data_IF_452527761296
#
_entry.id   IF_452527761296
#
_cell.length_a   1.000
_cell.length_b   1.000
_cell.length_c   1.000
_cell.angle_alpha   90.00
_cell.angle_beta   90.00
_cell.angle_gamma   90.00
#
_symmetry.space_group_name_H-M   'P 1'
#
loop_
_entity.id
_entity.type
_entity.pdbx_description
1 polymer ?
#
# COMPACT_ATOMS: atom_id res chain seq x y z
N UNK A 1 0.29 76.78 50.79
CA UNK A 1 -0.59 76.16 51.15
C UNK A 1 -0.49 74.78 50.30
N UNK A 2 0.52 73.73 51.18
CA UNK A 2 0.55 72.35 50.50
C UNK A 2 -0.24 71.17 51.00
N UNK A 3 -0.95 70.18 50.16
CA UNK A 3 -1.15 69.52 50.24
C UNK A 3 -0.37 68.26 50.25
N UNK A 4 0.02 67.46 51.06
CA UNK A 4 0.67 66.66 50.95
C UNK A 4 -0.41 65.01 50.44
N UNK A 5 -0.03 64.49 49.30
CA UNK A 5 -0.77 63.32 48.95
C UNK A 5 -0.01 62.51 49.35
N UNK A 6 -0.82 61.61 50.01
CA UNK A 6 -0.01 60.31 50.92
C UNK A 6 -0.26 59.05 49.78
N UNK A 7 0.69 58.27 49.22
CA UNK A 7 0.70 56.73 48.53
C UNK A 7 0.59 56.18 49.84
N UNK A 8 -0.67 55.21 49.60
CA UNK A 8 -0.49 53.81 50.45
C UNK A 8 0.09 53.21 49.82
N UNK A 9 0.87 52.28 49.91
CA UNK A 9 1.41 50.91 49.44
C UNK A 9 0.62 50.14 49.77
N UNK A 10 -0.25 48.99 49.15
CA UNK A 10 -0.83 47.76 49.28
C UNK A 10 -0.05 46.93 48.98
N UNK A 11 0.83 46.52 49.35
CA UNK A 11 1.68 44.83 49.13
C UNK A 11 0.72 43.65 48.71
N UNK A 12 0.34 43.13 47.58
CA UNK A 12 -0.31 42.18 47.62
C UNK A 12 0.47 40.97 47.48
N UNK A 13 1.27 40.15 48.32
CA UNK A 13 1.55 39.35 48.13
C UNK A 13 0.60 37.61 47.15
N UNK A 14 1.54 37.91 45.79
CA UNK A 14 0.93 37.03 45.10
C UNK A 14 1.88 35.31 45.49
N UNK A 15 1.29 34.48 46.58
CA UNK A 15 1.21 33.09 46.22
C UNK A 15 1.14 32.44 45.01
N UNK A 16 2.23 33.04 44.26
CA UNK A 16 2.55 32.03 42.85
C UNK A 16 2.68 30.52 43.30
N UNK A 17 1.60 29.55 42.83
CA UNK A 17 1.46 28.50 42.92
C UNK A 17 2.15 28.08 41.37
N UNK A 18 3.39 27.34 40.75
CA UNK A 18 4.03 26.93 39.86
C UNK A 18 3.45 25.85 39.61
N UNK A 19 1.87 25.74 38.52
CA UNK A 19 1.98 24.55 38.23
C UNK A 19 3.03 24.12 36.79
N UNK A 20 3.61 23.09 37.58
CA UNK A 20 4.84 22.92 36.33
C UNK A 20 4.10 21.67 35.71
N UNK A 21 3.63 22.71 34.52
CA UNK A 21 3.01 21.82 33.33
C UNK A 21 4.33 21.06 32.79
N UNK A 22 4.83 19.75 33.19
CA UNK A 22 5.73 19.08 32.34
C UNK A 22 5.12 18.93 30.90
N UNK A 23 5.76 19.27 29.94
CA UNK A 23 5.17 18.95 28.87
C UNK A 23 6.41 17.76 28.50
N UNK A 24 6.15 16.55 28.95
CA UNK A 24 6.58 15.39 29.02
C UNK A 24 6.45 15.06 27.26
N UNK A 25 7.25 15.67 26.15
CA UNK A 25 7.53 15.36 24.97
C UNK A 25 7.84 13.80 25.11
N UNK A 26 7.19 12.81 25.38
CA UNK A 26 7.59 11.50 25.20
C UNK A 26 6.51 11.42 23.72
N UNK A 27 7.02 10.94 22.74
CA UNK A 27 6.78 10.35 21.99
C UNK A 27 6.47 8.63 22.33
N UNK A 28 5.19 8.89 22.91
CA UNK A 28 4.34 7.63 22.87
C UNK A 28 4.61 6.91 21.64
N UNK A 29 5.49 5.46 21.92
CA UNK A 29 5.91 4.86 20.71
C UNK A 29 4.35 4.10 20.78
N UNK A 30 3.31 3.89 20.18
CA UNK A 30 2.07 3.68 19.71
C UNK A 30 2.39 2.04 20.41
N UNK A 31 1.52 1.32 21.14
CA UNK A 31 2.12 0.07 21.48
C UNK A 31 1.55 -0.64 20.01
N UNK A 32 2.38 -1.10 19.37
CA UNK A 32 2.49 -1.38 17.92
C UNK A 32 1.91 -2.97 18.31
N UNK A 33 0.77 -2.86 17.69
CA UNK A 33 -0.10 -4.45 17.38
C UNK A 33 0.57 -5.56 16.85
N UNK A 34 1.69 -6.37 17.65
CA UNK A 34 2.23 -7.67 17.06
C UNK A 34 2.03 -8.25 15.63
N UNK A 35 0.22 -8.23 15.69
CA UNK A 35 -0.27 -8.66 14.34
C UNK A 35 -1.58 -7.54 13.84
N UNK A 36 -1.87 -7.70 12.62
CA UNK A 36 -2.52 -6.96 12.28
C UNK A 36 -3.85 -7.83 12.34
N UNK A 37 -5.51 -7.33 12.54
CA UNK A 37 -6.64 -7.82 12.60
C UNK A 37 -7.74 -6.88 11.92
N UNK A 38 -8.74 -7.24 11.98
CA UNK A 38 -9.89 -6.16 11.08
C UNK A 38 -10.59 -5.21 12.69
N UNK A 39 -9.67 -5.39 13.73
CA UNK A 39 -9.93 -4.35 14.94
C UNK A 39 -9.51 -2.92 14.69
N UNK A 40 -10.47 -2.08 14.72
CA UNK A 40 -10.06 -0.93 14.48
C UNK A 40 -9.44 -0.65 13.08
N UNK A 41 -9.65 -1.38 11.97
CA UNK A 41 -9.04 -1.50 10.98
C UNK A 41 -9.35 -0.16 9.87
N UNK A 42 -8.40 0.26 8.80
CA UNK A 42 -8.64 1.27 7.95
C UNK A 42 -10.14 0.79 6.74
N UNK A 43 -10.87 2.16 6.77
CA UNK A 43 -11.64 1.72 5.90
C UNK A 43 -11.54 0.87 4.76
N UNK A 44 -12.22 -0.18 4.48
CA UNK A 44 -11.88 -1.01 3.13
C UNK A 44 -11.17 -2.03 3.60
N UNK A 45 -10.64 -2.36 4.53
CA UNK A 45 -9.97 -3.73 5.05
C UNK A 45 -10.61 -5.24 5.27
N UNK A 46 -12.03 -4.91 5.58
CA UNK A 46 -13.01 -6.62 5.76
C UNK A 46 -13.15 -6.64 4.00
N UNK A 47 -13.51 -5.20 3.39
CA UNK A 47 -14.02 -5.89 2.00
C UNK A 47 -12.63 -6.49 1.58
N UNK A 48 -11.43 -5.75 1.27
CA UNK A 48 -10.20 -6.59 0.64
C UNK A 48 -9.82 -7.77 1.69
N UNK A 49 -9.97 -7.93 2.80
CA UNK A 49 -10.13 -9.21 3.25
C UNK A 49 -10.81 -10.46 2.51
N UNK A 50 -12.01 -9.84 2.36
CA UNK A 50 -13.27 -10.73 1.56
C UNK A 50 -13.32 -10.96 0.28
N UNK A 51 -12.22 -10.08 -0.61
CA UNK A 51 -12.40 -10.36 -1.53
C UNK A 51 -10.91 -11.04 -2.37
N UNK A 52 -10.27 -11.24 -1.37
CA UNK A 52 -9.02 -12.11 -1.91
C UNK A 52 -8.70 -13.38 -1.06
N UNK A 53 -9.75 -13.45 0.30
CA UNK A 53 -10.19 -14.67 0.81
C UNK A 53 -10.04 -15.54 -0.14
N UNK A 54 -9.75 -16.95 0.11
CA UNK A 54 -9.23 -18.60 -0.53
C UNK A 54 -8.45 -18.89 -1.85
N UNK A 55 -8.34 -17.08 -2.18
CA UNK A 55 -6.79 -16.80 -3.28
C UNK A 55 -5.72 -17.04 -2.32
N UNK A 56 -4.84 -18.37 -3.20
CA UNK A 56 -3.71 -18.54 -2.49
C UNK A 56 -2.63 -17.47 -3.29
N UNK A 57 -1.61 -16.73 -2.42
CA UNK A 57 -0.86 -15.49 -2.54
C UNK A 57 0.84 -16.35 -1.73
N UNK A 58 1.72 -15.81 -2.72
CA UNK A 58 3.10 -16.12 -2.62
C UNK A 58 4.00 -14.96 -3.08
N UNK A 59 4.63 -14.41 -2.20
CA UNK A 59 5.80 -13.43 -2.89
C UNK A 59 4.65 -12.04 -3.40
N UNK A 60 5.06 -12.18 -4.95
CA UNK A 60 4.29 -10.79 -5.42
C UNK A 60 3.39 -11.27 -6.10
N UNK A 61 2.94 -12.88 -6.08
CA UNK A 61 1.83 -13.67 -6.76
C UNK A 61 0.54 -13.85 -6.22
N UNK A 62 -0.46 -13.55 -7.04
CA UNK A 62 -2.19 -14.35 -6.25
C UNK A 62 -2.17 -15.21 -7.79
N UNK A 63 -3.08 -16.02 -7.19
CA UNK A 63 -3.37 -17.20 -7.84
C UNK A 63 -2.95 -18.47 -7.63
N UNK A 64 -3.33 -19.84 -8.51
CA UNK A 64 -2.98 -20.78 -8.22
C UNK A 64 -0.96 -20.95 -9.38
N UNK A 65 -0.20 -21.29 -8.85
CA UNK A 65 1.19 -21.59 -9.23
C UNK A 65 0.70 -22.37 -10.41
N UNK A 66 -0.55 -23.58 -10.64
CA UNK A 66 -0.80 -24.39 -11.87
C UNK A 66 -2.07 -23.37 -13.17
N UNK A 67 -2.08 -22.17 -12.86
CA UNK A 67 -2.67 -21.42 -13.75
C UNK A 67 -1.50 -20.96 -15.54
N UNK A 68 -2.82 -21.40 -16.58
CA UNK A 68 -2.05 -21.58 -17.43
C UNK A 68 -1.48 -20.18 -18.01
N UNK A 69 -2.14 -19.00 -17.22
CA UNK A 69 -1.95 -17.71 -18.34
C UNK A 69 -1.63 -17.28 -16.82
N UNK A 70 -0.78 -16.12 -17.05
CA UNK A 70 -0.16 -14.90 -15.99
C UNK A 70 -0.52 -13.60 -16.61
N UNK A 71 -1.09 -12.81 -15.47
CA UNK A 71 -1.04 -11.33 -16.27
C UNK A 71 0.03 -10.55 -15.03
N UNK A 72 0.96 -9.49 -15.63
CA UNK A 72 1.85 -9.37 -15.09
C UNK A 72 1.37 -7.91 -14.91
N UNK A 73 1.28 -7.23 -13.68
CA UNK A 73 0.89 -5.59 -13.71
C UNK A 73 2.41 -4.84 -13.44
N UNK A 74 2.67 -3.36 -14.28
CA UNK A 74 3.26 -2.65 -13.05
C UNK A 74 2.44 -1.45 -12.82
N UNK A 75 2.68 -1.34 -11.62
CA UNK A 75 1.52 -0.66 -10.74
C UNK A 75 2.26 0.39 -9.77
N UNK A 76 2.11 1.74 -9.52
CA UNK A 76 2.29 2.78 -8.70
C UNK A 76 1.40 2.71 -7.96
N UNK A 77 1.41 2.95 -6.18
CA UNK A 77 0.73 3.16 -5.47
C UNK A 77 0.25 4.42 -4.64
N UNK A 78 0.89 5.93 -5.78
CA UNK A 78 -0.03 6.88 -5.65
C UNK A 78 -0.78 7.45 -6.99
N UNK A 79 -0.07 6.48 -8.15
CA UNK A 79 -1.30 6.36 -9.28
C UNK A 79 -2.70 6.39 -9.56
N UNK A 80 -3.61 7.61 -9.65
CA UNK A 80 -5.12 6.94 -9.44
C UNK A 80 -5.38 6.00 -10.33
N UNK A 81 -4.58 6.46 -11.71
CA UNK A 81 -5.28 4.78 -13.04
C UNK A 81 -5.01 3.77 -12.53
N UNK A 82 -3.72 3.38 -11.31
CA UNK A 82 -3.59 2.10 -10.52
C UNK A 82 -4.61 1.79 -9.67
N UNK A 83 -5.13 2.86 -8.73
CA UNK A 83 -5.97 2.98 -7.88
C UNK A 83 -7.53 2.26 -8.87
N UNK A 84 -7.85 2.97 -10.04
CA UNK A 84 -9.29 2.74 -10.79
C UNK A 84 -9.31 0.84 -11.24
N UNK A 85 -7.55 0.82 -11.66
CA UNK A 85 -7.39 -0.50 -12.44
C UNK A 85 -7.67 -1.66 -11.14
N UNK A 86 -6.83 -1.33 -10.19
CA UNK A 86 -7.30 -2.38 -8.76
C UNK A 86 -8.54 -2.10 -8.32
N UNK A 87 -9.25 -1.74 -8.03
CA UNK A 87 -10.43 -1.45 -7.36
C UNK A 87 -11.86 -1.67 -8.32
N UNK A 88 -11.70 -1.53 -9.71
CA UNK A 88 -12.92 -1.39 -10.63
C UNK A 88 -12.36 -2.28 -11.57
N UNK A 89 -11.07 -2.87 -12.42
CA UNK A 89 -10.97 -4.04 -13.18
C UNK A 89 -10.49 -5.23 -12.72
N UNK A 90 -9.76 -5.25 -11.39
CA UNK A 90 -9.19 -6.58 -11.04
C UNK A 90 -10.38 -7.36 -10.36
N UNK A 91 -10.86 -6.79 -9.76
CA UNK A 91 -12.32 -7.66 -9.11
C UNK A 91 -12.84 -8.83 -9.58
N UNK A 92 -13.47 -7.93 -10.95
CA UNK A 92 -14.00 -8.70 -11.80
C UNK A 92 -12.62 -10.05 -12.26
N UNK A 93 -11.82 -9.47 -12.57
CA UNK A 93 -10.88 -10.67 -13.19
C UNK A 93 -10.47 -12.01 -12.40
N UNK A 94 -10.25 -11.23 -10.61
CA UNK A 94 -9.78 -12.57 -9.63
C UNK A 94 -11.63 -13.09 -9.12
N UNK A 95 -12.97 -12.80 -10.10
CA UNK A 95 -13.93 -13.75 -9.63
C UNK A 95 -14.13 -14.45 -11.57
N UNK A 96 -13.63 -14.16 -12.41
CA UNK A 96 -13.83 -14.92 -13.44
C UNK A 96 -12.36 -16.19 -13.68
N UNK A 97 -11.29 -15.48 -13.62
CA UNK A 97 -10.41 -16.07 -14.09
C UNK A 97 -9.12 -16.53 -13.04
N UNK A 98 -8.90 -15.79 -11.43
CA UNK A 98 -7.89 -16.32 -10.78
C UNK A 98 -8.77 -17.64 -9.74
N UNK A 99 -9.91 -16.86 -9.16
CA UNK A 99 -10.39 -18.23 -8.42
C UNK A 99 -10.70 -19.64 -9.14
N UNK A 100 -10.93 -19.39 -10.62
CA UNK A 100 -10.87 -20.96 -11.00
C UNK A 100 -9.64 -21.05 -11.77
N UNK A 101 -8.50 -20.64 -10.91
CA UNK A 101 -7.17 -21.32 -11.53
C UNK A 101 -6.83 -21.25 -12.70
N UNK A 102 -7.51 -20.29 -13.62
CA UNK A 102 -6.97 -20.30 -14.81
C UNK A 102 -6.20 -19.39 -15.35
N UNK A 103 -6.01 -18.52 -14.03
CA UNK A 103 -5.20 -17.06 -14.08
C UNK A 103 -4.35 -16.87 -12.82
N UNK A 104 -2.94 -16.50 -12.90
CA UNK A 104 -2.26 -15.83 -11.73
C UNK A 104 -1.49 -14.54 -11.72
N UNK A 105 -2.39 -13.50 -11.03
CA UNK A 105 -1.67 -11.92 -11.41
C UNK A 105 -0.37 -11.99 -10.52
N UNK A 106 0.98 -11.28 -11.28
CA UNK A 106 2.37 -10.91 -10.84
C UNK A 106 2.20 -9.57 -10.99
N UNK A 107 1.90 -8.89 -9.46
CA UNK A 107 2.18 -7.19 -9.29
C UNK A 107 3.94 -6.85 -9.05
N UNK A 108 4.36 -6.59 -9.84
CA UNK A 108 5.88 -5.10 -9.56
C UNK A 108 5.55 -4.16 -9.80
N UNK A 109 5.62 -3.65 -7.96
CA UNK A 109 5.56 -2.37 -7.71
C UNK A 109 6.50 -1.84 -7.92
N UNK A 110 6.31 -0.44 -8.92
CA UNK A 110 7.31 0.63 -9.41
C UNK A 110 6.83 1.86 -8.74
N UNK A 111 7.72 2.75 -8.81
CA UNK A 111 7.88 4.04 -8.24
C UNK A 111 8.48 5.16 -8.64
N UNK A 112 7.60 5.72 -9.93
CA UNK A 112 7.52 6.61 -11.04
C UNK A 112 7.06 8.10 -10.60
N UNK A 113 6.22 8.28 -9.53
CA UNK A 113 5.29 9.30 -8.92
C UNK A 113 6.23 10.21 -8.15
N UNK A 114 7.07 9.51 -7.12
CA UNK A 114 7.77 10.00 -5.53
C UNK A 114 8.22 9.20 -4.86
N UNK A 115 8.69 9.87 -3.90
CA UNK A 115 9.05 9.45 -2.55
C UNK A 115 8.58 8.72 -1.75
N UNK A 116 6.84 9.19 -1.65
CA UNK A 116 5.78 8.24 -1.30
C UNK A 116 5.45 6.97 -2.03
N UNK A 117 5.64 6.80 -3.26
CA UNK A 117 5.73 5.54 -4.48
C UNK A 117 7.04 4.40 -3.61
N UNK A 118 8.14 5.63 -3.33
CA UNK A 118 9.56 4.38 -2.89
C UNK A 118 8.87 3.86 -1.19
N UNK A 119 7.92 4.81 -0.80
CA UNK A 119 8.11 4.19 1.00
C UNK A 119 6.89 3.27 0.67
N UNK A 120 5.93 3.22 -0.37
CA UNK A 120 4.65 2.37 -0.91
C UNK A 120 5.58 0.96 -0.67
N UNK A 121 6.52 1.27 -1.63
CA UNK A 121 7.20 -0.39 -2.05
C UNK A 121 7.65 -1.00 -1.66
N UNK A 122 8.21 -0.14 -1.07
CA UNK A 122 9.56 -1.08 0.24
C UNK A 122 8.36 -1.85 1.03
N UNK A 123 7.43 -1.17 1.17
CA UNK A 123 6.62 -1.97 2.56
C UNK A 123 5.62 -2.65 1.69
N UNK A 124 5.08 -2.68 0.58
CA UNK A 124 4.58 -3.73 -0.05
C UNK A 124 5.50 -5.25 -0.64
N UNK A 125 6.68 -4.95 -0.49
CA UNK A 125 7.78 -5.46 -0.90
C UNK A 125 7.87 -6.42 0.33
N UNK A 126 7.85 -5.73 1.16
CA UNK A 126 7.59 -6.36 2.57
C UNK A 126 7.08 -7.11 3.15
N UNK A 127 5.62 -6.33 3.15
CA UNK A 127 4.50 -7.60 3.37
C UNK A 127 3.92 -8.57 1.92
N UNK A 128 5.00 -8.87 0.75
CA UNK A 128 5.22 -10.12 0.04
C UNK A 128 5.78 -11.33 0.73
N UNK A 129 6.61 -10.71 1.49
CA UNK A 129 7.58 -12.01 2.54
C UNK A 129 6.63 -12.70 3.03
N UNK A 130 5.29 -11.56 3.59
CA UNK A 130 4.57 -12.18 4.88
C UNK A 130 3.18 -12.97 3.58
N UNK A 131 3.46 -13.43 2.22
CA UNK A 131 2.47 -13.76 1.37
C UNK A 131 0.68 -12.44 1.49
N UNK A 132 0.98 -11.42 1.75
CA UNK A 132 -0.11 -10.35 1.98
C UNK A 132 0.77 -8.86 1.26
N UNK A 133 1.25 -8.74 0.25
CA UNK A 133 1.49 -7.77 -1.08
C UNK A 133 -0.27 -7.62 -1.30
N UNK A 134 -0.83 -8.60 -2.37
CA UNK A 134 -2.21 -7.59 -2.19
C UNK A 134 -2.99 -7.44 -1.40
N UNK A 135 -3.24 -7.88 -0.02
CA UNK A 135 -3.96 -7.37 0.92
C UNK A 135 -3.45 -5.64 1.37
N UNK A 136 -2.09 -5.49 1.25
CA UNK A 136 -1.42 -4.57 1.32
C UNK A 136 -1.72 -2.96 0.51
N UNK A 137 -1.72 -3.61 -0.82
CA UNK A 137 -1.70 -2.81 -1.97
C UNK A 137 -3.20 -2.32 -2.13
N UNK A 138 -3.85 -3.50 -2.32
CA UNK A 138 -5.34 -3.05 -2.17
C UNK A 138 -6.09 -2.47 -0.97
N UNK A 139 -5.43 -2.35 -0.22
CA UNK A 139 -5.76 -1.36 1.21
C UNK A 139 -5.36 0.02 1.23
N UNK A 140 -4.02 0.05 0.60
CA UNK A 140 -3.61 1.18 -0.36
C UNK A 140 -4.67 2.02 -0.84
N UNK A 141 -4.94 1.30 -1.99
CA UNK A 141 -5.56 2.09 -2.83
C UNK A 141 -6.72 2.23 -2.59
N UNK A 142 -7.76 1.97 -1.84
CA UNK A 142 -9.08 2.06 -0.92
C UNK A 142 -8.79 3.17 -0.36
N UNK A 143 -7.60 3.27 0.33
CA UNK A 143 -7.13 4.65 0.90
C UNK A 143 -6.67 5.63 0.43
N UNK A 144 -6.44 5.45 -0.75
CA UNK A 144 -5.19 6.21 -1.73
C UNK A 144 -5.58 7.99 -1.27
N UNK A 145 -4.81 8.46 -0.73
CA UNK A 145 -4.78 10.38 -1.13
C UNK A 145 -4.27 10.69 -2.27
N UNK A 146 -4.10 12.27 -2.70
CA UNK A 146 -3.09 12.66 -3.72
C UNK A 146 -1.89 12.83 -3.58
N UNK A 147 -1.59 12.55 -4.71
CA UNK A 147 -0.43 12.36 -4.72
C UNK A 147 0.73 13.32 -4.48
N UNK A 148 1.95 12.59 -4.18
CA UNK A 148 2.86 13.54 -3.37
C UNK A 148 2.50 15.13 -2.55
N UNK A 149 1.14 14.35 -1.50
CA UNK A 149 1.12 15.13 -0.50
C UNK A 149 1.65 14.56 0.92
N UNK A 150 2.06 13.98 0.86
CA UNK A 150 3.17 13.06 2.27
C UNK A 150 1.46 11.95 2.46
N UNK A 151 0.97 11.51 1.84
CA UNK A 151 -0.73 9.99 2.49
C UNK A 151 0.30 9.14 2.29
N UNK A 152 1.18 8.80 1.54
CA UNK A 152 1.71 7.33 2.03
C UNK A 152 2.74 7.64 2.87
N UNK A 153 3.13 8.19 4.02
CA UNK A 153 3.36 7.99 4.89
C UNK A 153 3.32 6.90 5.95
N UNK A 154 4.44 6.60 6.91
CA UNK A 154 5.13 5.92 8.33
C UNK A 154 3.94 5.64 8.94
N UNK A 155 2.86 6.61 9.05
CA UNK A 155 1.38 6.35 9.87
C UNK A 155 0.81 5.25 8.80
N UNK A 156 0.60 6.04 7.86
CA UNK A 156 -0.39 5.11 6.59
C UNK A 156 0.56 3.25 6.80
N UNK A 157 1.34 3.39 6.13
CA UNK A 157 1.75 2.09 6.08
C UNK A 157 2.01 1.46 7.45
N UNK A 158 2.31 1.63 8.57
CA UNK A 158 1.87 1.23 10.13
C UNK A 158 0.71 0.93 10.21
N UNK A 159 -0.83 1.36 9.55
CA UNK A 159 -2.33 1.63 9.68
C UNK A 159 -2.35 0.58 9.00
N UNK A 160 -2.01 0.70 7.85
CA UNK A 160 -2.30 -0.18 6.71
C UNK A 160 -2.06 -1.90 7.07
N UNK A 161 -0.27 -1.91 7.66
CA UNK A 161 -0.12 -3.14 8.41
C UNK A 161 -0.95 -3.51 9.39
N UNK A 162 -1.32 -3.22 10.82
CA UNK A 162 -2.28 -3.33 11.16
C UNK A 162 -3.42 -3.73 11.21
N UNK A 163 -4.08 -3.17 9.85
CA UNK A 163 -5.58 -3.83 9.31
C UNK A 163 -5.36 -4.69 8.50
N UNK A 164 -3.95 -5.73 8.39
CA UNK A 164 -4.36 -7.00 7.36
C UNK A 164 -4.09 -8.01 8.91
N UNK A 165 -5.46 -8.87 8.70
CA UNK A 165 -5.12 -10.12 9.17
C UNK A 165 -4.26 -11.12 9.07
N UNK A 166 -3.42 -11.18 10.87
CA UNK A 166 -2.20 -12.17 10.59
C UNK A 166 -0.75 -11.82 10.09
N UNK A 167 -0.87 -10.74 9.88
CA UNK A 167 -0.05 -9.78 9.21
C UNK A 167 1.05 -9.10 10.50
N UNK A 168 2.78 -9.84 10.64
CA UNK A 168 3.13 -9.31 11.15
C UNK A 168 3.92 -8.59 11.54
N UNK A 169 3.38 -7.25 12.38
CA UNK A 169 3.91 -5.85 11.82
C UNK A 169 5.11 -5.41 12.35
N UNK A 170 5.94 -5.43 13.24
CA UNK A 170 7.23 -5.15 13.64
C UNK A 170 8.01 -6.00 12.62
N UNK A 171 7.52 -7.23 11.92
CA UNK A 171 8.32 -7.67 10.75
C UNK A 171 8.35 -6.87 10.05
N UNK A 172 7.67 -6.45 9.36
CA UNK A 172 6.44 -5.51 8.48
C UNK A 172 7.96 -4.10 8.09
N UNK A 173 7.57 -3.43 9.38
CA UNK A 173 8.09 -2.68 9.47
C UNK A 173 9.91 -2.61 9.57
N UNK A 174 10.55 -3.59 9.92
CA UNK A 174 12.00 -4.21 9.64
C UNK A 174 12.36 -5.04 8.69
N UNK A 175 11.18 -5.53 7.79
CA UNK A 175 11.57 -5.77 6.56
C UNK A 175 11.79 -5.07 5.39
N UNK A 176 11.08 -3.46 5.26
CA UNK A 176 11.03 -2.63 4.84
C UNK A 176 12.28 -1.82 4.41
N UNK A 177 13.13 -2.19 5.11
CA UNK A 177 14.75 -1.26 5.51
C UNK A 177 15.74 -2.22 5.03
N UNK A 178 15.07 -3.45 4.51
CA UNK A 178 16.31 -4.61 4.80
C UNK A 178 16.89 -4.78 2.87
N UNK A 179 18.17 -4.58 2.97
CA UNK A 179 18.47 -5.02 1.68
C UNK A 179 18.21 -5.71 0.33
N UNK A 180 17.67 -6.80 1.05
CA UNK A 180 16.57 -7.69 0.34
C UNK A 180 15.39 -6.94 -0.54
N UNK A 181 14.95 -6.18 0.00
CA UNK A 181 13.54 -5.36 -0.28
C UNK A 181 14.33 -4.07 -1.27
N UNK A 182 15.56 -3.82 -1.35
CA UNK A 182 15.91 -2.51 -2.16
C UNK A 182 16.26 -3.54 -3.16
N UNK A 183 17.08 -4.95 -3.33
CA UNK A 183 16.80 -5.97 -3.87
C UNK A 183 16.37 -6.09 -5.00
N UNK A 184 14.71 -6.45 -4.09
CA UNK A 184 13.95 -6.72 -4.90
C UNK A 184 12.90 -5.39 -5.81
N UNK A 185 13.12 -4.55 -5.35
CA UNK A 185 12.88 -2.94 -5.75
C UNK A 185 13.42 -2.94 -6.98
N UNK A 186 14.80 -2.87 -6.70
CA UNK A 186 15.80 -2.89 -8.25
C UNK A 186 15.52 -3.98 -9.36
N UNK A 187 15.10 -5.09 -8.88
CA UNK A 187 14.80 -5.69 -9.95
C UNK A 187 13.68 -5.29 -10.58
N UNK A 188 12.10 -5.02 -10.16
CA UNK A 188 11.17 -4.78 -10.37
C UNK A 188 11.63 -3.36 -11.63
N UNK A 189 12.26 -2.47 -11.31
CA UNK A 189 12.91 -1.24 -11.93
C UNK A 189 13.62 -1.55 -13.14
N UNK A 190 14.13 -3.05 -13.30
CA UNK A 190 15.35 -3.42 -14.36
C UNK A 190 13.83 -4.50 -14.87
N UNK A 191 12.62 -5.20 -14.96
CA UNK A 191 12.11 -5.73 -15.27
C UNK A 191 11.33 -4.66 -16.27
N UNK A 192 10.71 -3.45 -15.46
CA UNK A 192 10.06 -2.10 -15.98
C UNK A 192 10.59 -1.72 -16.94
N UNK A 193 12.29 -1.59 -16.89
CA UNK A 193 12.96 -1.48 -18.22
C UNK A 193 13.16 -1.76 -19.14
N UNK A 194 13.42 -3.35 -19.05
CA UNK A 194 13.42 -4.12 -19.89
C UNK A 194 11.92 -4.53 -20.74
N UNK A 195 10.61 -4.69 -20.06
CA UNK A 195 9.41 -4.39 -20.93
C UNK A 195 9.07 -2.93 -21.23
N UNK A 196 9.74 -2.08 -21.12
CA UNK A 196 9.79 -1.04 -22.42
C UNK A 196 8.75 -0.22 -21.71
N UNK A 197 8.44 -0.58 -19.93
CA UNK A 197 7.36 0.31 -19.11
C UNK A 197 7.35 1.55 -18.88
N UNK A 198 6.90 2.68 -19.53
CA UNK A 198 6.93 3.92 -19.27
C UNK A 198 5.76 4.63 -18.49
N UNK A 199 4.53 3.83 -18.30
CA UNK A 199 3.43 4.71 -17.55
C UNK A 199 2.85 3.69 -16.86
N UNK A 200 1.86 3.87 -16.00
CA UNK A 200 1.18 3.08 -14.74
C UNK A 200 -0.17 2.72 -14.61
N UNK A 201 -1.28 2.28 -14.73
CA UNK A 201 -1.05 0.51 -14.88
C UNK A 201 -0.22 0.17 -16.30
N UNK A 202 0.51 -0.64 -16.28
CA UNK A 202 0.89 -1.41 -17.49
C UNK A 202 0.42 -2.64 -17.10
N UNK A 203 -0.31 -3.39 -17.89
CA UNK A 203 -0.70 -4.78 -18.43
C UNK A 203 -0.36 -5.83 -19.06
N UNK A 204 0.65 -6.85 -18.67
CA UNK A 204 1.03 -7.51 -19.86
C UNK A 204 0.30 -8.98 -19.53
N UNK A 205 -0.18 -10.06 -20.86
CA UNK A 205 -0.55 -10.95 -20.20
C UNK A 205 -0.26 -12.19 -21.57
N UNK A 206 0.19 -13.12 -20.88
CA UNK A 206 0.88 -14.65 -21.49
C UNK A 206 0.47 -15.82 -21.00
N UNK A 207 1.06 -16.56 -21.71
CA UNK A 207 1.06 -18.12 -21.34
C UNK A 207 2.23 -18.15 -20.08
N UNK A 208 1.84 -19.15 -19.18
CA UNK A 208 2.70 -19.25 -17.90
C UNK A 208 3.79 -19.84 -18.74
N UNK A 209 4.79 -19.06 -17.94
CA UNK A 209 6.34 -19.35 -18.32
C UNK A 209 7.08 -18.91 -19.54
N UNK A 210 6.15 -18.12 -20.65
CA UNK A 210 5.70 -17.71 -21.91
C UNK A 210 6.47 -16.36 -21.71
N UNK A 211 6.98 -15.34 -22.70
CA UNK A 211 7.32 -13.74 -22.69
C UNK A 211 5.70 -13.27 -22.65
N UNK A 212 5.05 -12.30 -21.98
CA UNK A 212 3.74 -11.81 -21.82
C UNK A 212 3.99 -10.54 -22.84
N UNK A 213 2.75 -9.98 -23.46
CA UNK A 213 2.38 -8.97 -24.48
C UNK A 213 1.84 -8.19 -23.38
N UNK A 214 1.82 -7.03 -23.59
CA UNK A 214 1.34 -5.86 -23.03
C UNK A 214 0.13 -5.85 -23.66
N UNK A 215 -1.05 -5.08 -23.20
CA UNK A 215 -2.05 -5.05 -23.54
C UNK A 215 -2.79 -3.24 -23.38
N UNK A 216 -2.97 -3.17 -24.52
CA UNK A 216 -3.72 -1.63 -24.42
C UNK A 216 -5.00 -1.22 -24.14
N UNK A 217 -5.08 -0.67 -23.06
CA UNK A 217 -6.27 -0.20 -22.45
C UNK A 217 -7.00 0.89 -22.97
N UNK A 218 -7.92 0.53 -22.77
CA UNK A 218 -8.95 1.58 -23.69
C UNK A 218 -9.26 2.87 -22.45
N UNK A 219 -9.65 2.17 -21.64
CA UNK A 219 -9.46 3.32 -19.67
C UNK A 219 -8.69 2.59 -18.55
N UNK A 220 -8.06 2.50 -17.70
CA UNK A 220 -7.46 1.88 -16.42
C UNK A 220 -8.69 1.11 -15.92
N UNK A 221 -9.36 0.87 -16.31
CA UNK A 221 -10.95 -0.09 -16.23
C UNK A 221 -11.05 -1.07 -17.07
N UNK A 222 -10.23 -0.81 -17.63
CA UNK A 222 -10.76 -1.69 -19.18
C UNK A 222 -10.46 -2.96 -19.07
N UNK A 223 -11.60 -4.06 -18.00
CA UNK A 223 -11.65 -4.86 -18.02
C UNK A 223 -11.78 -5.94 -19.57
N UNK A 224 -12.61 -5.60 -20.55
CA UNK A 224 -12.57 -6.31 -21.70
C UNK A 224 -11.40 -6.11 -22.81
N UNK A 225 -10.63 -5.64 -22.98
CA UNK A 225 -9.31 -5.71 -23.42
C UNK A 225 -8.23 -6.25 -22.46
N UNK A 226 -8.14 -6.41 -21.36
CA UNK A 226 -7.83 -7.80 -20.27
C UNK A 226 -7.85 -8.80 -20.51
N UNK A 227 -9.44 -8.93 -20.42
CA UNK A 227 -10.28 -10.57 -20.63
C UNK A 227 -10.45 -11.17 -22.73
N UNK A 228 -9.99 -10.42 -22.85
CA UNK A 228 -10.05 -10.42 -24.66
C UNK A 228 -7.96 -11.44 -24.54
N UNK A 229 -7.49 -10.62 -24.13
CA UNK A 229 -6.04 -11.14 -23.83
C UNK A 229 -5.60 -12.38 -23.31
N UNK A 230 -6.60 -12.89 -22.16
CA UNK A 230 -6.65 -13.91 -21.46
C UNK A 230 -7.02 -14.88 -22.13
N UNK A 231 -8.24 -14.67 -22.68
CA UNK A 231 -9.07 -15.79 -23.23
C UNK A 231 -7.93 -16.01 -24.92
N UNK A 232 -7.58 -15.17 -25.08
CA UNK A 232 -6.60 -15.65 -26.60
C UNK A 232 -5.26 -16.07 -26.23
N UNK A 233 -4.84 -16.10 -24.61
CA UNK A 233 -3.61 -16.77 -23.83
C UNK A 233 -3.76 -18.01 -23.49
N UNK A 234 -5.36 -18.51 -23.36
CA UNK A 234 -6.07 -19.54 -22.41
C UNK A 234 -6.00 -20.88 -24.12
N UNK A 235 -6.56 -20.15 -25.13
CA UNK A 235 -5.85 -20.95 -26.22
C UNK A 235 -7.66 -21.19 -27.01
#
# INVERSE_FOLDING_TARGET
>A
MLIAAGIVVVALAAVGAALGVALSGGSSKANLPARGSLVDALPGAPDVQRELEGIPQRGNVLGSPSAPVTLVEYVDLQCPYCRQFETEALPELLTRYVRPGKLEVEARIVAFIGPDSERGRAAAIAAARQSKLFNFTQLLYFNQGVENTGWLDDDMVTSAAASIPGLDVPRLLSDRSSATTDEQASAFDSQANADGVTETPTILVGKSGATPRQVTLASPDDVQSVAAAIQAALG
#
